data_IF_571640966351
#
_entry.id   IF_571640966351
#
_cell.length_a   1.000
_cell.length_b   1.000
_cell.length_c   1.000
_cell.angle_alpha   90.00
_cell.angle_beta   90.00
_cell.angle_gamma   90.00
#
_symmetry.space_group_name_H-M   'P 1'
#
loop_
_entity.id
_entity.type
_entity.pdbx_description
1 polymer ?
#
# COMPACT_ATOMS: atom_id res chain seq x y z
N UNK A 1 14.68 -17.58 20.49
CA UNK A 1 14.98 -16.31 21.40
C UNK A 1 14.07 -15.54 21.17
N UNK A 2 13.21 -15.64 21.89
CA UNK A 2 11.54 -14.35 22.07
C UNK A 2 11.96 -13.36 22.47
N UNK A 3 11.35 -12.55 21.35
CA UNK A 3 11.43 -11.32 21.45
C UNK A 3 10.16 -11.04 22.07
N UNK A 4 9.82 -9.75 23.24
CA UNK A 4 8.69 -9.77 23.80
C UNK A 4 7.51 -9.25 22.97
N UNK A 5 6.23 -9.28 22.95
CA UNK A 5 5.62 -8.79 22.47
C UNK A 5 4.93 -7.06 23.27
N UNK A 6 4.98 -6.49 22.88
CA UNK A 6 4.40 -5.19 24.22
C UNK A 6 3.26 -5.14 23.67
N UNK A 7 1.77 -5.26 24.91
CA UNK A 7 1.47 -4.63 25.02
C UNK A 7 1.14 -3.30 25.29
N UNK A 8 0.71 -2.63 24.08
CA UNK A 8 -0.24 -1.50 24.29
C UNK A 8 -1.98 -1.67 24.17
N UNK A 9 -2.75 -1.27 25.05
CA UNK A 9 -4.18 -1.15 25.57
C UNK A 9 -4.06 0.26 25.05
N UNK A 10 -5.44 0.30 23.98
CA UNK A 10 -6.54 1.05 23.93
C UNK A 10 -7.59 1.04 23.16
N UNK A 11 -8.59 0.21 23.70
CA UNK A 11 -9.63 1.05 23.87
C UNK A 11 -9.87 2.44 23.42
N UNK A 12 -10.09 2.74 22.15
CA UNK A 12 -11.24 3.14 21.68
C UNK A 12 -12.06 3.28 19.67
N UNK A 13 -13.14 2.09 20.00
CA UNK A 13 -13.74 2.14 18.63
C UNK A 13 -14.51 3.30 18.12
N UNK A 14 -14.12 4.61 17.68
CA UNK A 14 -14.36 5.32 16.76
C UNK A 14 -13.61 5.54 15.34
N UNK A 15 -13.50 5.04 14.17
CA UNK A 15 -13.28 6.10 13.10
C UNK A 15 -12.24 4.39 12.82
N UNK A 16 -12.89 3.53 11.63
CA UNK A 16 -11.88 2.40 10.66
C UNK A 16 -11.08 3.35 10.02
N UNK A 17 -9.93 4.33 10.46
CA UNK A 17 -9.45 5.67 9.97
C UNK A 17 -8.52 4.22 8.68
N UNK A 18 -7.81 5.14 7.55
CA UNK A 18 -6.67 4.40 6.76
C UNK A 18 -5.80 4.07 7.34
N UNK A 19 -5.45 4.27 8.94
CA UNK A 19 -4.10 3.88 9.14
C UNK A 19 -4.42 2.43 10.00
N UNK A 20 -5.65 2.00 10.09
CA UNK A 20 -5.84 0.19 9.89
C UNK A 20 -5.03 -0.67 8.73
N UNK A 21 -4.87 0.06 7.95
CA UNK A 21 -4.26 -1.08 6.62
C UNK A 21 -3.31 -1.09 6.47
N UNK A 22 -2.25 0.00 8.08
CA UNK A 22 -0.82 0.09 7.38
C UNK A 22 -0.21 -0.29 8.73
N UNK A 23 -0.74 -0.21 10.21
CA UNK A 23 -0.13 -1.13 11.48
C UNK A 23 -0.17 -2.30 11.43
N UNK A 24 1.16 -2.84 12.39
CA UNK A 24 1.53 -4.18 12.34
C UNK A 24 0.45 -4.84 13.90
N UNK A 25 -0.69 -4.48 13.88
CA UNK A 25 -1.69 -4.59 14.76
C UNK A 25 -2.26 -5.82 14.18
N UNK A 26 -3.19 -6.86 15.36
CA UNK A 26 -3.74 -8.30 14.73
C UNK A 26 -5.54 -7.55 14.80
N UNK A 27 -5.87 -7.54 13.66
CA UNK A 27 -7.55 -6.82 13.29
C UNK A 27 -7.79 -7.75 12.20
N UNK A 28 -8.84 -8.11 12.50
CA UNK A 28 -10.03 -9.03 11.67
C UNK A 28 -10.17 -8.80 9.96
N UNK A 29 -9.29 -9.58 9.43
CA UNK A 29 -8.76 -9.09 7.94
C UNK A 29 -7.65 -9.44 7.34
N UNK A 30 -7.66 -10.22 6.52
CA UNK A 30 -6.29 -10.46 6.15
C UNK A 30 -6.21 -10.91 4.54
N UNK A 31 -5.55 -10.06 3.81
CA UNK A 31 -5.15 -10.04 2.41
C UNK A 31 -3.57 -10.20 2.16
N UNK A 32 -3.44 -11.26 1.72
CA UNK A 32 -1.85 -12.02 1.07
C UNK A 32 -0.91 -12.25 2.22
N UNK A 33 -0.04 -13.43 1.58
CA UNK A 33 1.43 -13.92 2.22
C UNK A 33 1.89 -14.77 0.63
N UNK A 34 2.51 -15.02 0.35
CA UNK A 34 3.52 -16.38 -0.40
C UNK A 34 3.01 -17.85 -0.25
N UNK A 35 2.42 -18.50 -1.08
CA UNK A 35 2.42 -19.53 -0.77
C UNK A 35 1.01 -19.60 0.00
N UNK A 36 -0.28 -20.56 -0.39
CA UNK A 36 -1.25 -20.49 0.42
C UNK A 36 -0.90 -21.82 0.95
N UNK A 37 -0.10 -21.62 2.55
CA UNK A 37 -0.09 -22.33 3.51
C UNK A 37 -0.52 -23.07 3.98
N UNK A 38 -1.11 -24.65 4.22
CA UNK A 38 -2.36 -25.03 4.94
C UNK A 38 -3.26 -24.73 5.91
N UNK A 39 -4.43 -24.79 5.35
CA UNK A 39 -6.03 -24.95 5.88
C UNK A 39 -5.39 -24.61 6.96
N UNK A 40 -4.59 -25.09 8.01
CA UNK A 40 -4.66 -25.68 9.73
C UNK A 40 -4.27 -24.48 10.24
N UNK A 41 -3.52 -23.49 9.71
CA UNK A 41 -3.40 -22.17 10.89
C UNK A 41 -4.57 -20.79 10.64
N UNK A 42 -5.42 -21.20 10.14
CA UNK A 42 -6.38 -19.82 10.25
C UNK A 42 -7.20 -19.31 11.22
N UNK A 43 -6.90 -18.15 11.43
CA UNK A 43 -7.36 -17.34 12.82
C UNK A 43 -8.93 -17.62 12.14
N UNK A 44 -9.50 -17.64 13.21
CA UNK A 44 -10.95 -18.02 12.98
C UNK A 44 -11.63 -16.76 13.57
N UNK A 45 -12.62 -16.47 12.70
CA UNK A 45 -13.45 -15.44 12.53
C UNK A 45 -13.04 -13.76 11.36
N UNK A 46 -11.72 -14.51 10.54
CA UNK A 46 -11.77 -13.49 9.67
C UNK A 46 -11.68 -14.25 8.44
N UNK A 47 -12.04 -13.08 7.52
CA UNK A 47 -12.64 -13.43 6.19
C UNK A 47 -11.23 -13.36 5.64
N UNK A 48 -10.68 -13.94 5.07
CA UNK A 48 -9.14 -13.75 3.69
C UNK A 48 -9.41 -14.20 2.16
N UNK A 49 -8.81 -13.11 1.27
CA UNK A 49 -8.83 -13.44 0.16
C UNK A 49 -6.94 -13.50 0.00
N UNK A 50 -7.06 -14.74 -0.42
CA UNK A 50 -5.49 -15.16 -0.99
C UNK A 50 -5.40 -15.46 -3.05
N UNK A 51 -4.72 -14.44 -3.11
CA UNK A 51 -4.32 -13.70 -4.61
C UNK A 51 -2.69 -14.32 -4.25
N UNK A 52 -2.68 -16.03 -4.86
CA UNK A 52 -1.39 -16.62 -4.88
C UNK A 52 -0.28 -15.53 -5.94
N UNK A 53 0.61 -14.35 -5.59
CA UNK A 53 1.51 -13.35 -6.08
C UNK A 53 3.06 -13.43 -6.06
N UNK A 54 3.94 -13.68 -6.91
CA UNK A 54 5.53 -13.25 -6.48
C UNK A 54 5.71 -11.92 -6.49
N UNK A 55 6.85 -11.56 -6.21
CA UNK A 55 7.17 -10.20 -5.92
C UNK A 55 8.14 -9.80 -6.95
N UNK A 56 7.67 -10.52 -8.13
CA UNK A 56 8.53 -10.07 -9.50
C UNK A 56 8.01 -8.92 -10.61
N UNK A 57 8.73 -8.07 -11.03
CA UNK A 57 7.97 -7.26 -11.98
C UNK A 57 7.34 -7.99 -13.42
N UNK A 58 7.68 -9.01 -13.17
CA UNK A 58 6.67 -9.86 -14.37
C UNK A 58 5.12 -10.16 -13.92
N UNK A 59 5.56 -10.28 -12.75
CA UNK A 59 3.99 -11.10 -12.14
C UNK A 59 3.02 -9.63 -12.49
N UNK A 60 1.89 -10.07 -12.84
CA UNK A 60 0.74 -9.40 -13.18
C UNK A 60 -0.13 -9.40 -11.89
N UNK A 61 -0.36 -8.24 -11.16
CA UNK A 61 -0.99 -7.89 -10.01
C UNK A 61 -2.21 -7.25 -10.17
N UNK A 62 -2.16 -6.54 -11.67
CA UNK A 62 -3.19 -5.34 -12.47
C UNK A 62 -4.52 -6.02 -12.30
N UNK A 63 -4.77 -7.68 -12.65
CA UNK A 63 -5.89 -8.93 -12.77
C UNK A 63 -6.75 -8.91 -11.25
N UNK A 64 -5.86 -8.74 -10.19
CA UNK A 64 -6.28 -8.46 -9.18
C UNK A 64 -6.83 -7.35 -8.50
N UNK A 65 -6.72 -6.10 -8.99
CA UNK A 65 -7.16 -5.09 -8.13
C UNK A 65 -8.37 -5.20 -8.09
N UNK A 66 -9.73 -5.31 -9.18
CA UNK A 66 -10.80 -5.50 -8.72
C UNK A 66 -10.96 -6.33 -7.52
N UNK A 67 -11.00 -7.47 -7.61
CA UNK A 67 -11.38 -8.08 -6.24
C UNK A 67 -10.78 -7.71 -5.03
N UNK A 68 -9.76 -7.25 -4.63
CA UNK A 68 -8.77 -6.92 -4.23
C UNK A 68 -9.55 -5.53 -3.13
N UNK A 69 -9.55 -4.72 -4.66
CA UNK A 69 -10.74 -3.18 -3.70
C UNK A 69 -11.74 -3.59 -3.28
N UNK A 70 -12.70 -4.21 -3.89
CA UNK A 70 -13.88 -4.86 -3.44
C UNK A 70 -13.56 -5.45 -1.76
N UNK A 71 -12.91 -6.42 -1.77
CA UNK A 71 -12.69 -6.80 -0.13
C UNK A 71 -12.55 -6.17 0.72
N UNK A 72 -11.69 -5.46 0.05
CA UNK A 72 -10.68 -4.12 1.24
C UNK A 72 -12.32 -3.11 1.30
N UNK A 73 -12.43 -2.76 0.34
CA UNK A 73 -14.18 -1.48 0.52
C UNK A 73 -15.26 -2.36 1.52
N UNK A 74 -15.62 -3.50 1.00
CA UNK A 74 -16.48 -4.00 1.70
C UNK A 74 -16.52 -4.04 2.96
N UNK A 75 -14.92 -4.52 3.78
CA UNK A 75 -14.18 -5.00 4.88
C UNK A 75 -14.57 -3.28 5.92
N UNK A 76 -14.52 -2.34 5.14
CA UNK A 76 -14.68 -0.97 5.57
C UNK A 76 -15.56 -0.47 5.95
N UNK A 77 -17.00 -0.48 4.72
CA UNK A 77 -17.93 -0.11 4.77
C UNK A 77 -18.81 -1.09 6.13
N UNK A 78 -18.63 -1.97 6.26
CA UNK A 78 -18.76 -3.05 7.68
C UNK A 78 -18.42 -2.13 8.94
N UNK A 79 -17.54 -1.49 8.85
CA UNK A 79 -16.80 -0.76 9.99
C UNK A 79 -15.80 -2.06 10.76
N UNK A 80 -15.41 -2.97 10.03
CA UNK A 80 -14.27 -3.85 9.77
C UNK A 80 -12.76 -3.57 9.71
N UNK A 81 -11.94 -3.91 10.47
CA UNK A 81 -10.44 -3.43 10.12
C UNK A 81 -10.03 -4.46 9.04
N UNK A 82 -9.45 -4.36 8.09
CA UNK A 82 -8.34 -5.01 6.85
C UNK A 82 -7.19 -4.53 6.94
N UNK A 83 -6.28 -5.81 7.26
CA UNK A 83 -4.97 -5.81 6.89
C UNK A 83 -4.62 -6.46 5.60
N UNK A 84 -3.74 -5.36 4.20
CA UNK A 84 -3.21 -6.26 3.33
C UNK A 84 -1.46 -5.92 3.67
N UNK A 85 -1.28 -7.54 3.42
CA UNK A 85 -0.04 -8.30 3.73
C UNK A 85 0.51 -8.49 2.54
N UNK A 86 1.73 -8.63 2.97
CA UNK A 86 2.71 -9.49 1.96
C UNK A 86 4.14 -9.92 2.51
N UNK A 87 4.95 -10.70 1.76
CA UNK A 87 5.64 -10.60 2.96
C UNK A 87 6.73 -9.98 3.48
N UNK A 88 7.18 -8.75 2.91
CA UNK A 88 7.62 -8.01 3.91
C UNK A 88 6.91 -6.49 3.84
N UNK A 89 5.99 -6.43 3.64
CA UNK A 89 5.21 -5.32 3.48
C UNK A 89 5.66 -4.00 2.54
N UNK A 90 6.68 -4.40 1.99
CA UNK A 90 6.91 -3.28 1.06
C UNK A 90 6.56 -3.10 -0.39
N UNK A 91 6.06 -3.91 -1.40
CA UNK A 91 5.52 -4.22 -2.58
C UNK A 91 4.23 -4.65 -3.22
N UNK A 92 4.53 -5.82 -3.24
CA UNK A 92 3.18 -6.50 -3.54
C UNK A 92 1.75 -5.88 -2.67
N UNK A 93 1.26 -6.04 -1.51
CA UNK A 93 0.40 -5.50 -0.88
C UNK A 93 0.66 -3.87 -0.60
N UNK A 94 1.86 -3.37 -0.92
CA UNK A 94 1.52 -1.73 -1.12
C UNK A 94 0.86 -1.48 -2.61
N UNK A 95 0.76 -1.87 -3.65
CA UNK A 95 0.67 -2.04 -4.73
C UNK A 95 -1.29 -1.99 -4.76
N UNK A 96 -1.68 -3.28 -3.83
CA UNK A 96 -3.00 -3.18 -3.80
C UNK A 96 -3.76 -1.87 -3.39
N UNK A 97 -3.14 -1.81 -1.81
CA UNK A 97 -3.46 -0.52 -1.12
C UNK A 97 -3.18 0.63 -1.75
N UNK A 98 -2.37 0.88 -2.85
CA UNK A 98 -2.17 1.89 -3.91
C UNK A 98 -3.18 2.26 -4.75
N UNK A 99 -3.70 0.45 -5.19
CA UNK A 99 -5.00 0.92 -6.52
C UNK A 99 -6.00 1.06 -5.56
N UNK A 100 -6.30 0.52 -4.78
CA UNK A 100 -7.33 1.15 -3.75
C UNK A 100 -7.64 2.70 -3.58
N UNK A 101 -6.81 3.20 -3.22
CA UNK A 101 -6.51 4.67 -2.47
C UNK A 101 -6.44 4.92 -4.13
N UNK A 102 -5.87 4.71 -5.66
CA UNK A 102 -6.39 5.72 -6.61
C UNK A 102 -7.82 5.64 -6.57
N UNK A 103 -8.87 4.93 -6.44
CA UNK A 103 -9.82 4.21 -7.07
C UNK A 103 -11.13 5.05 -5.94
N UNK A 104 -10.85 5.18 -4.26
CA UNK A 104 -11.55 5.87 -3.54
C UNK A 104 -11.48 7.19 -3.80
N UNK A 105 -10.06 7.94 -4.31
CA UNK A 105 -10.08 9.01 -4.43
C UNK A 105 -9.75 10.09 -5.80
N UNK A 106 -9.57 10.94 -6.24
CA UNK A 106 -8.88 11.56 -7.14
C UNK A 106 -7.79 11.58 -7.68
N UNK A 107 -6.82 10.82 -6.85
CA UNK A 107 -5.37 10.69 -7.02
C UNK A 107 -4.90 9.84 -8.16
N UNK A 108 -3.71 10.42 -8.61
CA UNK A 108 -2.66 9.53 -9.36
C UNK A 108 -2.14 8.65 -8.30
N UNK A 109 -0.97 7.60 -9.44
CA UNK A 109 -0.38 6.49 -8.31
C UNK A 109 0.59 7.51 -7.34
N UNK A 110 1.38 7.88 -7.96
CA UNK A 110 2.20 8.84 -6.81
C UNK A 110 1.77 9.72 -5.91
N UNK A 111 0.45 10.40 -5.97
CA UNK A 111 -0.33 10.89 -4.60
C UNK A 111 -0.63 9.65 -3.82
N UNK A 112 -1.09 8.34 -4.35
CA UNK A 112 -1.79 7.46 -3.50
C UNK A 112 0.05 6.48 -3.12
N UNK A 113 0.47 6.81 -3.35
CA UNK A 113 2.06 5.64 -3.00
C UNK A 113 2.81 6.83 -1.69
N UNK A 114 1.87 8.28 -2.18
CA UNK A 114 2.86 9.20 -0.83
C UNK A 114 1.76 8.81 0.35
N UNK A 115 0.57 9.05 -0.02
CA UNK A 115 -0.44 8.11 0.93
C UNK A 115 0.45 7.07 2.02
N UNK A 116 0.74 6.22 1.39
CA UNK A 116 0.70 4.94 2.17
C UNK A 116 2.20 5.00 2.57
N UNK A 117 3.60 6.01 2.37
CA UNK A 117 4.39 6.20 2.58
C UNK A 117 4.27 7.06 3.92
N UNK A 118 3.42 7.71 4.44
CA UNK A 118 3.05 8.77 5.33
C UNK A 118 2.75 7.92 6.46
N UNK A 119 2.08 6.56 6.34
CA UNK A 119 2.32 5.96 7.51
C UNK A 119 2.88 4.69 7.23
N UNK A 120 3.84 4.21 6.38
CA UNK A 120 4.55 2.86 6.31
C UNK A 120 5.75 3.70 5.00
N UNK A 121 6.71 3.90 5.19
CA UNK A 121 7.81 4.85 5.14
C UNK A 121 8.85 3.49 4.14
N UNK A 122 8.54 2.63 4.18
CA UNK A 122 9.41 1.79 3.57
C UNK A 122 8.72 1.34 2.25
N UNK A 123 7.76 1.85 2.08
CA UNK A 123 6.42 1.11 0.63
C UNK A 123 7.17 1.57 -0.13
N UNK A 124 7.43 0.55 -1.03
CA UNK A 124 8.23 0.63 -2.52
C UNK A 124 7.81 -0.81 -3.13
N UNK A 125 6.88 -0.36 -3.95
CA UNK A 125 6.38 -1.20 -5.10
C UNK A 125 7.60 -1.42 -6.15
N UNK A 126 7.94 -2.61 -6.58
CA UNK A 126 8.74 -2.78 -7.78
C UNK A 126 9.00 -2.41 -9.16
N UNK A 127 9.78 -2.01 -9.69
CA UNK A 127 9.59 -1.04 -10.87
C UNK A 127 8.25 -2.25 -11.90
N UNK A 128 7.99 -3.14 -12.21
CA UNK A 128 6.88 -3.86 -12.59
C UNK A 128 5.50 -3.52 -12.23
N UNK A 129 5.30 -3.56 -10.83
CA UNK A 129 3.90 -2.86 -10.26
C UNK A 129 3.86 -1.10 -10.46
N UNK A 130 5.06 -0.87 -10.46
CA UNK A 130 4.66 0.96 -10.43
C UNK A 130 3.87 0.53 -12.60
N UNK A 131 5.02 0.31 -12.82
CA UNK A 131 4.37 0.74 -14.21
C UNK A 131 2.62 0.12 -14.45
N UNK A 132 2.55 -1.39 -13.61
CA UNK A 132 0.98 -1.67 -13.80
C UNK A 132 -0.22 -0.80 -13.18
N UNK A 133 0.59 0.20 -12.05
CA UNK A 133 -0.05 1.24 -11.29
C UNK A 133 -0.59 2.46 -12.45
N UNK A 134 0.99 2.54 -13.16
CA UNK A 134 0.49 4.04 -14.00
C UNK A 134 0.09 3.65 -15.41
N UNK A 135 -0.54 2.42 -15.66
CA UNK A 135 -1.24 2.34 -16.69
C UNK A 135 -2.57 1.99 -16.15
N UNK A 136 -2.70 1.48 -15.23
CA UNK A 136 -4.10 1.94 -14.37
C UNK A 136 -4.42 3.06 -14.35
N UNK A 137 -3.88 3.88 -13.88
CA UNK A 137 -4.32 5.16 -13.89
C UNK A 137 -4.71 6.00 -15.22
N UNK A 138 -3.97 5.38 -16.14
CA UNK A 138 -4.13 6.17 -17.69
C UNK A 138 -5.67 5.56 -17.75
N UNK A 139 -5.53 4.11 -17.91
CA UNK A 139 -6.31 3.78 -18.65
C UNK A 139 -7.92 3.13 -17.76
N UNK A 140 -7.66 2.72 -16.75
CA UNK A 140 -9.02 2.16 -15.71
C UNK A 140 -9.75 3.09 -14.76
N UNK A 141 -8.80 3.41 -13.82
CA UNK A 141 -8.67 3.91 -12.72
C UNK A 141 -10.40 4.86 -12.68
N UNK A 142 -10.71 5.28 -13.82
CA UNK A 142 -11.95 6.04 -13.91
C UNK A 142 -13.07 4.83 -13.84
N UNK A 143 -12.81 3.90 -14.39
CA UNK A 143 -13.97 2.52 -14.94
C UNK A 143 -14.16 2.17 -13.48
N UNK A 144 -13.06 2.31 -12.35
CA UNK A 144 -12.88 1.77 -11.48
C UNK A 144 -13.67 2.65 -10.33
N UNK A 145 -13.54 3.69 -10.31
CA UNK A 145 -14.22 4.64 -9.52
C UNK A 145 -15.43 4.78 -10.06
N UNK A 146 -15.98 4.98 -11.16
CA UNK A 146 -17.62 4.72 -11.66
C UNK A 146 -18.03 3.06 -10.83
N UNK A 147 -17.60 2.11 -10.89
CA UNK A 147 -17.64 0.68 -11.10
C UNK A 147 -18.21 0.89 -9.22
N UNK A 148 -17.34 1.25 -8.88
CA UNK A 148 -17.19 1.25 -6.97
C UNK A 148 -18.54 2.24 -6.79
N UNK A 149 -18.56 3.24 -7.35
CA UNK A 149 -20.08 4.43 -7.12
C UNK A 149 -20.84 3.73 -7.40
N UNK A 150 -21.08 2.95 -8.36
CA UNK A 150 -22.36 2.11 -9.12
C UNK A 150 -22.78 1.49 -7.91
N UNK A 151 -21.54 0.17 -7.73
CA UNK A 151 -22.03 -0.66 -6.71
C UNK A 151 -22.53 -0.38 -4.95
N UNK A 152 -21.79 0.71 -4.70
CA UNK A 152 -21.78 1.01 -3.14
C UNK A 152 -21.94 2.38 -2.78
N UNK A 153 -22.34 3.24 -3.45
CA UNK A 153 -23.00 4.47 -3.84
C UNK A 153 -21.66 5.61 -3.68
N UNK A 154 -21.97 7.22 -3.31
CA UNK A 154 -20.35 7.94 -3.41
C UNK A 154 -19.93 7.66 -1.77
N UNK A 155 -18.58 7.77 -2.34
CA UNK A 155 -17.51 7.73 -1.09
C UNK A 155 -17.43 8.09 -0.10
N UNK A 156 -17.43 7.59 1.06
CA UNK A 156 -17.58 8.66 2.34
C UNK A 156 -16.27 10.21 2.06
N UNK A 157 -17.27 11.25 2.14
CA UNK A 157 -16.04 12.42 2.17
C UNK A 157 -15.01 12.47 3.01
N UNK A 158 -15.08 11.58 4.31
CA UNK A 158 -14.41 11.53 5.38
C UNK A 158 -12.85 10.71 4.72
N UNK A 159 -12.85 9.63 3.71
CA UNK A 159 -12.09 8.97 3.60
C UNK A 159 -11.10 9.81 2.11
N UNK A 160 -11.51 10.51 1.36
CA UNK A 160 -10.80 11.49 0.72
C UNK A 160 -10.11 12.74 1.90
N UNK A 161 -10.78 13.33 2.96
CA UNK A 161 -10.01 14.35 3.62
C UNK A 161 -8.99 13.60 4.34
N UNK A 162 -8.96 12.26 4.83
CA UNK A 162 -8.21 11.62 5.60
C UNK A 162 -7.05 11.50 4.34
N UNK A 163 -7.05 10.68 3.25
CA UNK A 163 -5.72 10.91 2.86
C UNK A 163 -5.38 12.10 2.11
N UNK A 164 -6.04 12.88 2.02
CA UNK A 164 -5.57 14.74 1.46
C UNK A 164 -4.58 15.09 2.84
N UNK A 165 -5.21 15.01 4.07
CA UNK A 165 -4.17 15.13 5.53
C UNK A 165 -2.90 14.26 5.18
N UNK A 166 -2.80 13.27 4.92
CA UNK A 166 -1.78 12.12 4.84
C UNK A 166 -0.79 12.86 4.10
N UNK A 167 -1.22 12.59 2.62
CA UNK A 167 -0.44 13.68 1.58
C UNK A 167 -0.24 14.73 1.93
N UNK A 168 -0.59 15.64 2.66
CA UNK A 168 0.10 17.05 3.06
C UNK A 168 1.30 16.67 4.39
N UNK A 169 0.90 15.35 5.15
CA UNK A 169 2.13 15.54 5.98
C UNK A 169 2.99 14.84 5.34
N UNK A 170 2.51 13.65 4.59
CA UNK A 170 4.16 13.61 3.24
C UNK A 170 5.03 14.45 3.42
N UNK A 171 4.28 15.84 2.42
CA UNK A 171 4.91 16.59 1.50
C UNK A 171 5.87 17.87 2.51
N UNK A 172 4.91 17.94 3.81
CA UNK A 172 5.76 18.87 4.45
C UNK A 172 7.28 17.97 5.23
N UNK A 173 7.24 16.66 5.43
CA UNK A 173 8.42 15.80 6.03
C UNK A 173 9.60 15.76 4.71
N UNK A 174 8.97 15.91 3.21
CA UNK A 174 10.07 16.15 1.95
C UNK A 174 10.81 17.19 2.60
N UNK A 175 9.94 18.05 2.64
CA UNK A 175 10.38 19.43 2.65
C UNK A 175 11.38 19.82 3.58
N UNK A 176 10.99 19.79 4.93
CA UNK A 176 11.70 19.70 5.94
C UNK A 176 13.15 18.75 5.93
N UNK A 177 13.38 17.55 5.23
CA UNK A 177 14.35 17.12 4.81
C UNK A 177 15.46 17.66 3.87
N UNK A 178 14.62 18.26 3.21
CA UNK A 178 15.94 18.60 2.17
C UNK A 178 16.05 20.38 2.86
N UNK A 179 15.56 20.58 3.84
CA UNK A 179 15.71 22.42 4.02
C UNK A 179 16.81 21.82 5.03
N UNK A 180 16.89 21.06 5.78
CA UNK A 180 17.91 20.68 7.08
C UNK A 180 19.25 20.04 6.23
N UNK A 181 19.25 19.95 4.91
CA UNK A 181 20.50 18.92 4.44
C UNK A 181 21.42 20.05 3.80
N UNK A 182 21.31 21.01 4.36
CA UNK A 182 22.22 22.46 3.86
C UNK A 182 23.41 23.00 5.15
N UNK A 183 23.46 22.20 6.09
CA UNK A 183 24.87 22.66 6.96
C UNK A 183 25.77 21.09 6.75
N UNK A 184 27.19 21.15 5.91
CA UNK A 184 27.73 20.82 6.14
C UNK A 184 28.29 18.95 6.48
N UNK A 185 28.03 18.17 5.79
CA UNK A 185 28.46 16.58 5.78
C UNK A 185 30.13 16.93 5.42
N UNK A 186 30.73 16.64 6.29
CA UNK A 186 32.49 16.41 6.27
C UNK A 186 32.23 14.61 5.49
N UNK A 187 33.47 15.09 4.73
CA UNK A 187 33.58 13.89 3.82
C UNK A 187 34.65 12.93 4.76
N UNK A 188 33.45 11.79 5.15
CA UNK A 188 33.99 10.63 4.88
C UNK A 188 33.14 9.39 4.44
N UNK A 189 32.44 9.59 3.53
CA UNK A 189 31.93 8.22 3.05
C UNK A 189 32.56 8.01 1.04
N UNK A 190 33.28 7.00 0.99
CA UNK A 190 34.06 6.76 -0.13
C UNK A 190 32.57 6.72 -0.93
N UNK A 191 32.75 7.73 -2.24
CA UNK A 191 31.91 7.54 -3.27
C UNK A 191 31.10 6.62 -4.00
N UNK A 192 29.96 5.94 -3.59
CA UNK A 192 29.40 5.04 -4.63
C UNK A 192 29.09 5.66 -5.93
N UNK A 193 29.50 4.96 -6.73
CA UNK A 193 29.54 5.73 -8.39
C UNK A 193 28.30 5.81 -8.70
N UNK A 194 28.12 6.68 -9.54
CA UNK A 194 26.88 7.06 -10.67
C UNK A 194 26.50 5.99 -11.76
N UNK A 195 25.95 5.06 -11.69
CA UNK A 195 24.98 3.55 -12.37
C UNK A 195 24.97 4.68 -13.67
N UNK A 196 25.68 4.98 -14.94
CA UNK A 196 25.12 5.42 -15.99
C UNK A 196 24.31 4.04 -16.80
N UNK A 197 23.48 4.61 -17.00
CA UNK A 197 22.56 3.70 -17.97
C UNK A 197 22.79 3.22 -19.50
N UNK A 198 23.46 2.17 -19.39
CA UNK A 198 24.10 1.38 -20.97
C UNK A 198 24.45 0.30 -20.87
N UNK A 199 23.96 -0.76 -20.64
CA UNK A 199 24.48 -2.41 -21.56
C UNK A 199 23.54 -2.84 -20.79
N UNK A 200 22.31 -3.42 -21.82
CA UNK A 200 21.40 -4.23 -21.80
C UNK A 200 22.34 -5.07 -23.07
N UNK A 201 23.20 -5.93 -23.46
CA UNK A 201 23.45 -6.80 -24.34
C UNK A 201 22.82 -8.18 -24.14
N UNK A 202 21.88 -8.33 -24.93
CA UNK A 202 21.54 -9.63 -25.39
C UNK A 202 22.66 -10.77 -25.29
N UNK A 203 22.47 -11.72 -25.12
CA UNK A 203 22.80 -12.78 -25.61
C UNK A 203 22.12 -14.22 -25.21
N UNK A 204 21.39 -15.40 -26.10
CA UNK A 204 20.59 -16.21 -25.47
C UNK A 204 21.05 -17.33 -24.84
#
# INVERSE_FOLDING_TARGET
MTVPALCLRSTEVEAVSLWTFLALDPVPGMVLGDGCEPKSNRILGVKYLCIPAADSPSQNLARHFRESIKFIHECRLTGEGCLVHCLAGVSRSVTLVIAYIMTITDFGWEDALSVVRAARSCANPNMGFQRQLQEFEKHDVDQFRQWLKEEYGENSSQDLQEAKNLLSKYKEQAELQQSTGGRQWNNNFSSVPSLSYNNYTTET
#
